data_IF_664264184407
#
_entry.id   IF_664264184407
#
_cell.length_a   1.000
_cell.length_b   1.000
_cell.length_c   1.000
_cell.angle_alpha   90.00
_cell.angle_beta   90.00
_cell.angle_gamma   90.00
#
_symmetry.space_group_name_H-M   'P 1'
#
loop_
_entity.id
_entity.type
_entity.pdbx_description
1 polymer ?
#
# COMPACT_ATOMS: atom_id res chain seq x y z
N UNK A 1 -21.86 15.79 -11.81
CA UNK A 1 -21.11 15.54 -10.01
C UNK A 1 -19.40 15.41 -10.50
N UNK A 2 -18.90 16.36 -10.14
CA UNK A 2 -16.87 15.60 -10.03
C UNK A 2 -16.78 14.30 -9.60
N UNK A 3 -16.01 13.50 -10.13
CA UNK A 3 -15.48 12.13 -9.68
C UNK A 3 -14.46 12.54 -8.41
N UNK A 4 -13.80 13.80 -8.68
CA UNK A 4 -13.48 14.35 -7.14
C UNK A 4 -14.03 14.71 -6.12
N UNK A 5 -15.36 14.95 -5.93
CA UNK A 5 -16.27 15.28 -4.85
C UNK A 5 -16.59 13.56 -4.40
N UNK A 6 -16.38 12.96 -5.21
CA UNK A 6 -16.82 12.04 -5.06
C UNK A 6 -15.89 10.54 -4.72
N UNK A 7 -14.70 11.11 -4.94
CA UNK A 7 -13.34 10.10 -4.13
C UNK A 7 -13.43 10.61 -2.92
N UNK A 8 -13.26 12.15 -2.84
CA UNK A 8 -12.92 12.96 -1.60
C UNK A 8 -14.14 12.78 -0.51
N UNK A 9 -15.89 12.63 -1.01
CA UNK A 9 -16.79 12.36 -0.01
C UNK A 9 -16.14 10.48 0.58
N UNK A 10 -15.79 9.67 -0.43
CA UNK A 10 -15.42 8.51 0.08
C UNK A 10 -14.10 8.33 1.12
N UNK A 11 -13.41 9.14 1.05
CA UNK A 11 -11.59 9.27 1.83
C UNK A 11 -12.47 9.93 2.93
N UNK A 12 -13.48 10.50 3.22
CA UNK A 12 -13.79 11.04 4.23
C UNK A 12 -14.87 10.51 5.05
N UNK A 13 -15.56 9.41 4.45
CA UNK A 13 -16.46 8.29 4.91
C UNK A 13 -15.59 7.45 6.01
N UNK A 14 -16.85 7.16 6.77
CA UNK A 14 -16.16 6.10 7.46
C UNK A 14 -15.71 4.97 7.30
N UNK A 15 -16.28 4.16 6.01
CA UNK A 15 -15.40 3.27 5.00
C UNK A 15 -14.06 3.26 4.56
N UNK A 16 -14.17 4.55 4.12
CA UNK A 16 -12.93 4.98 3.17
C UNK A 16 -11.68 5.49 4.29
N UNK A 17 -12.14 6.28 5.69
CA UNK A 17 -11.53 5.96 6.76
C UNK A 17 -10.86 5.21 7.54
N UNK A 18 -11.32 3.74 7.19
CA UNK A 18 -11.12 2.76 7.44
C UNK A 18 -10.14 2.06 6.23
N UNK A 19 -10.65 1.93 5.37
CA UNK A 19 -8.79 2.04 4.09
C UNK A 19 -8.11 2.11 4.17
N UNK A 20 -8.10 3.65 4.59
CA UNK A 20 -6.69 4.65 4.73
C UNK A 20 -5.83 4.30 5.93
N UNK A 21 -6.98 4.09 7.32
CA UNK A 21 -6.23 3.38 8.48
C UNK A 21 -6.09 1.86 8.51
N UNK A 22 -6.42 1.04 7.81
CA UNK A 22 -5.60 -0.17 7.91
C UNK A 22 -4.87 -0.30 6.26
N UNK A 23 -4.59 0.73 5.17
CA UNK A 23 -3.41 1.01 4.56
C UNK A 23 -2.50 2.00 4.99
N UNK A 24 -2.58 2.84 6.29
CA UNK A 24 -1.37 3.11 7.43
C UNK A 24 -0.91 2.30 8.36
N UNK A 25 -2.17 1.42 8.76
CA UNK A 25 -1.23 0.16 9.46
C UNK A 25 -0.67 -0.78 8.68
N UNK A 26 -0.97 -1.28 8.06
CA UNK A 26 0.10 -2.27 6.86
C UNK A 26 1.30 -1.62 6.51
N UNK A 27 1.18 -0.07 6.04
CA UNK A 27 2.73 0.82 6.25
C UNK A 27 3.23 0.78 7.01
N UNK A 28 2.65 1.24 8.04
CA UNK A 28 3.85 1.48 9.75
C UNK A 28 3.80 -0.25 10.29
N UNK A 29 3.72 -1.07 9.92
CA UNK A 29 3.53 -2.25 10.28
C UNK A 29 5.13 -2.72 10.05
N UNK A 30 6.30 -2.93 11.11
CA UNK A 30 7.70 -3.36 10.50
C UNK A 30 7.80 -4.76 10.19
N UNK A 31 6.75 -5.55 10.26
CA UNK A 31 6.75 -7.24 10.04
C UNK A 31 5.85 -7.12 8.51
N UNK A 32 5.44 -6.17 8.25
CA UNK A 32 5.09 -6.00 6.72
C UNK A 32 6.31 -5.70 5.21
N UNK A 33 7.15 -4.12 5.81
CA UNK A 33 7.99 -3.61 6.01
C UNK A 33 9.44 -5.15 5.36
N UNK A 34 9.63 -5.74 6.44
CA UNK A 34 10.66 -6.90 6.07
C UNK A 34 10.12 -8.00 5.03
N UNK A 35 8.63 -8.56 4.78
CA UNK A 35 8.20 -9.25 3.89
C UNK A 35 8.05 -8.34 2.92
N UNK A 36 7.95 -7.33 2.60
CA UNK A 36 7.74 -6.36 1.54
C UNK A 36 9.20 -6.32 0.67
N UNK A 37 10.58 -6.03 1.76
CA UNK A 37 11.77 -6.02 1.37
C UNK A 37 12.59 -7.32 1.20
N UNK A 38 11.97 -8.38 1.79
CA UNK A 38 11.86 -10.00 1.03
C UNK A 38 11.63 -10.04 -0.43
N UNK A 39 10.49 -10.14 -0.44
CA UNK A 39 9.87 -9.89 -2.06
C UNK A 39 10.35 -8.92 -2.96
N UNK A 40 10.96 -7.86 -2.30
CA UNK A 40 11.09 -6.68 -3.23
C UNK A 40 12.49 -7.18 -3.65
N UNK A 41 13.81 -7.79 -3.01
CA UNK A 41 14.77 -8.37 -2.94
C UNK A 41 15.04 -9.76 -3.80
N UNK A 42 13.72 -10.50 -3.97
CA UNK A 42 13.57 -11.71 -4.76
C UNK A 42 13.06 -10.85 -6.22
N UNK A 43 12.18 -10.36 -6.25
CA UNK A 43 11.55 -9.53 -7.74
C UNK A 43 12.90 -8.70 -8.32
N UNK A 44 13.44 -7.77 -7.45
CA UNK A 44 14.13 -6.68 -8.38
C UNK A 44 15.85 -7.24 -8.15
N UNK A 45 16.10 -7.97 -7.00
CA UNK A 45 17.22 -8.55 -7.24
C UNK A 45 17.77 -9.96 -7.77
N UNK A 46 16.62 -10.45 -8.68
CA UNK A 46 16.81 -12.07 -9.50
C UNK A 46 16.51 -11.41 -11.42
N UNK A 47 16.73 -10.35 -11.40
CA UNK A 47 16.51 -9.75 -12.89
C UNK A 47 18.51 -8.94 -12.80
N UNK A 48 19.66 -9.35 -11.71
CA UNK A 48 20.52 -8.82 -12.41
C UNK A 48 21.47 -9.78 -12.17
N UNK A 49 21.51 -11.00 -11.85
CA UNK A 49 21.86 -12.50 -12.53
C UNK A 49 21.73 -12.91 -13.71
N UNK A 50 21.61 -12.86 -14.61
CA UNK A 50 21.66 -13.74 -15.79
C UNK A 50 22.96 -13.58 -16.17
N UNK A 51 23.69 -14.97 -16.32
CA UNK A 51 24.55 -15.62 -16.74
C UNK A 51 25.30 -15.56 -18.02
#
# INVERSE_FOLDING_TARGET
MSLFKKVADFASSPQGRKVIDQAKKYASDPKNKEKIDQVKNKLFGKDGKSH
#
